data_IF_991990511335
#
_entry.id   IF_991990511335
#
_cell.length_a   1.000
_cell.length_b   1.000
_cell.length_c   1.000
_cell.angle_alpha   90.00
_cell.angle_beta   90.00
_cell.angle_gamma   90.00
#
_symmetry.space_group_name_H-M   'P 1'
#
loop_
_entity.id
_entity.type
_entity.pdbx_description
1 polymer ?
#
# COMPACT_ATOMS: atom_id res chain seq x y z
N UNK A 1 -16.82 -12.59 -17.95
CA UNK A 1 -16.63 -12.72 -16.49
C UNK A 1 -15.42 -13.93 -15.96
N UNK A 2 -14.66 -13.51 -15.07
CA UNK A 2 -13.50 -13.51 -14.54
C UNK A 2 -13.73 -15.37 -13.44
N UNK A 3 -13.30 -15.83 -14.00
CA UNK A 3 -13.47 -17.47 -13.29
C UNK A 3 -13.15 -17.21 -11.82
N UNK A 4 -13.33 -17.98 -10.33
CA UNK A 4 -12.88 -18.04 -9.45
C UNK A 4 -11.55 -18.52 -8.98
N UNK A 5 -11.12 -19.46 -10.42
CA UNK A 5 -9.23 -19.31 -10.53
C UNK A 5 -8.27 -18.55 -11.37
N UNK A 6 -8.95 -18.06 -12.01
CA UNK A 6 -8.40 -16.39 -12.36
C UNK A 6 -8.31 -15.27 -11.63
N UNK A 7 -8.94 -14.84 -10.62
CA UNK A 7 -8.96 -14.36 -8.72
C UNK A 7 -7.88 -14.86 -7.94
N UNK A 8 -8.10 -16.41 -8.11
CA UNK A 8 -6.82 -17.00 -7.54
C UNK A 8 -5.25 -16.74 -7.69
N UNK A 9 -5.58 -17.03 -8.92
CA UNK A 9 -4.36 -16.64 -9.80
C UNK A 9 -3.68 -15.59 -9.94
N UNK A 10 -4.66 -14.50 -9.97
CA UNK A 10 -3.93 -12.72 -9.28
C UNK A 10 -3.85 -12.89 -8.00
N UNK A 11 -4.54 -12.95 -7.13
CA UNK A 11 -4.21 -12.90 -5.88
C UNK A 11 -2.80 -14.12 -5.41
N UNK A 12 -2.21 -14.89 -6.21
CA UNK A 12 -1.06 -15.35 -6.19
C UNK A 12 0.30 -14.52 -6.69
N UNK A 13 -0.29 -13.90 -7.61
CA UNK A 13 0.43 -13.30 -8.95
C UNK A 13 0.61 -12.04 -7.35
N UNK A 14 0.01 -11.54 -6.99
CA UNK A 14 -0.12 -10.08 -5.96
C UNK A 14 0.83 -10.68 -4.68
N UNK A 15 0.68 -12.13 -4.35
CA UNK A 15 1.38 -11.77 -3.10
C UNK A 15 3.30 -12.34 -3.55
N UNK A 16 3.49 -12.49 -4.90
CA UNK A 16 4.38 -13.13 -5.48
C UNK A 16 5.49 -11.51 -5.18
N UNK A 17 4.61 -11.23 -5.83
CA UNK A 17 4.98 -9.22 -6.44
C UNK A 17 5.38 -8.60 -4.28
N UNK A 18 4.74 -8.70 -4.00
CA UNK A 18 4.16 -8.27 -2.81
C UNK A 18 5.83 -8.75 -2.02
N UNK A 19 6.11 -10.47 -2.32
CA UNK A 19 6.98 -10.59 -1.31
C UNK A 19 8.52 -10.30 -2.29
N UNK A 20 9.21 -10.12 -3.00
CA UNK A 20 9.53 -9.29 -4.41
C UNK A 20 10.07 -8.21 -3.73
N UNK A 21 9.17 -7.19 -3.62
CA UNK A 21 8.84 -5.66 -3.00
C UNK A 21 9.85 -5.89 -1.65
N UNK A 22 9.14 -6.97 -0.96
CA UNK A 22 9.86 -7.21 0.39
C UNK A 22 11.05 -7.51 0.24
N UNK A 23 11.49 -8.28 -0.34
CA UNK A 23 13.04 -9.03 -0.72
C UNK A 23 13.86 -7.55 -1.23
N UNK A 24 13.56 -6.89 -2.00
CA UNK A 24 14.03 -5.65 -2.21
C UNK A 24 14.25 -4.38 -1.22
N UNK A 25 12.98 -4.44 -0.85
CA UNK A 25 13.09 -3.39 0.32
C UNK A 25 14.06 -4.23 1.68
N UNK A 26 13.98 -4.87 2.33
CA UNK A 26 15.31 -6.27 2.66
C UNK A 26 16.71 -5.82 3.00
N UNK A 27 17.23 -6.07 1.19
CA UNK A 27 18.29 -6.00 0.78
C UNK A 27 18.68 -4.48 1.08
N UNK A 28 17.89 -3.07 1.27
CA UNK A 28 17.73 -1.95 1.12
C UNK A 28 17.92 -1.46 2.56
N UNK A 29 18.09 -2.62 3.55
CA UNK A 29 17.54 -1.93 5.11
C UNK A 29 19.32 -2.69 5.71
N UNK A 30 19.95 -1.23 6.31
CA UNK A 30 21.19 -2.00 6.67
C UNK A 30 20.77 -2.39 8.00
N UNK A 31 21.36 -3.76 8.20
CA UNK A 31 21.67 -4.32 9.03
C UNK A 31 22.26 -3.90 10.12
N UNK A 32 21.33 -4.31 11.59
CA UNK A 32 22.29 -3.53 12.65
C UNK A 32 23.48 -4.47 12.79
N UNK A 33 24.72 -3.84 13.01
CA UNK A 33 26.02 -4.25 13.75
C UNK A 33 26.30 -5.08 14.54
N UNK A 34 25.37 -5.19 15.28
CA UNK A 34 24.90 -6.30 16.71
C UNK A 34 23.24 -6.53 16.73
N UNK A 35 22.76 -7.49 15.63
CA UNK A 35 21.89 -8.10 15.61
C UNK A 35 21.17 -8.22 16.81
N UNK A 36 21.58 -9.05 18.18
CA UNK A 36 21.22 -9.45 19.28
C UNK A 36 21.07 -8.32 20.22
N UNK A 37 21.89 -7.31 20.16
CA UNK A 37 21.56 -6.27 21.05
C UNK A 37 20.44 -5.54 20.69
N UNK A 38 20.25 -5.28 19.32
CA UNK A 38 19.21 -4.77 18.39
C UNK A 38 17.56 -5.11 18.95
N UNK A 39 17.99 -6.47 19.10
CA UNK A 39 16.31 -7.00 19.32
C UNK A 39 16.20 -6.95 20.93
N UNK A 40 17.11 -7.20 20.83
CA UNK A 40 16.95 -7.02 23.28
C UNK A 40 16.42 -5.38 23.32
N UNK A 41 16.94 -4.45 22.28
CA UNK A 41 16.67 -3.38 22.80
C UNK A 41 15.53 -3.31 22.15
N UNK A 42 14.58 -3.69 20.99
CA UNK A 42 13.47 -3.65 20.66
C UNK A 42 12.47 -4.41 21.31
N UNK A 43 12.71 -5.49 22.33
CA UNK A 43 12.14 -5.86 23.31
C UNK A 43 11.92 -5.29 24.27
N UNK A 44 12.56 -4.23 24.43
CA UNK A 44 12.33 -3.30 25.71
C UNK A 44 11.51 -2.37 25.19
N UNK A 45 11.59 -1.85 23.91
CA UNK A 45 10.51 -0.93 23.67
C UNK A 45 9.61 -1.16 23.26
N UNK A 46 9.40 -2.24 22.70
CA UNK A 46 7.92 -3.12 23.34
C UNK A 46 6.93 -3.18 24.14
N UNK A 47 7.69 -3.41 25.25
CA UNK A 47 7.11 -3.64 26.56
C UNK A 47 6.71 -2.05 27.19
N UNK A 48 7.59 -1.06 26.54
CA UNK A 48 7.11 0.34 27.20
C UNK A 48 6.15 0.51 26.16
N UNK A 49 6.19 0.35 24.88
CA UNK A 49 5.25 0.95 24.23
C UNK A 49 3.67 0.19 23.97
N UNK A 50 4.02 -1.33 23.78
CA UNK A 50 2.52 -2.08 23.73
C UNK A 50 1.12 -2.03 24.59
N UNK A 51 1.59 -1.36 26.46
CA UNK A 51 0.36 -1.02 26.83
C UNK A 51 -0.07 0.38 26.89
N UNK A 52 0.06 0.71 25.51
CA UNK A 52 -0.45 2.31 25.54
C UNK A 52 -1.43 1.62 24.11
N UNK A 53 -1.23 0.89 23.23
CA UNK A 53 -2.55 0.14 22.36
C UNK A 53 -3.49 -0.23 23.21
N UNK A 54 -4.87 0.27 22.27
CA UNK A 54 -6.20 -0.39 22.63
C UNK A 54 -6.22 -1.93 22.74
N UNK A 55 -7.36 -2.91 23.77
CA UNK A 55 -7.93 -3.47 23.10
C UNK A 55 -8.86 -3.93 21.69
N UNK A 56 -8.42 -4.69 20.60
CA UNK A 56 -7.50 -5.89 21.23
C UNK A 56 -6.34 -5.96 20.36
N UNK A 57 -6.04 -4.72 19.49
CA UNK A 57 -4.62 -4.24 18.84
C UNK A 57 -3.43 -5.02 19.94
N UNK A 58 -3.16 -4.71 20.97
CA UNK A 58 -2.71 -4.51 22.56
C UNK A 58 -2.23 -6.28 21.87
N UNK A 59 -3.16 -7.18 22.65
CA UNK A 59 -2.86 -8.60 22.36
C UNK A 59 -2.27 -9.24 21.30
N UNK A 60 -3.13 -8.93 19.77
CA UNK A 60 -2.21 -9.17 18.62
C UNK A 60 -1.17 -8.51 18.43
N UNK A 61 -0.47 -7.57 18.39
CA UNK A 61 0.50 -6.96 18.38
C UNK A 61 1.71 -7.96 19.38
N UNK A 62 1.25 -7.91 20.20
CA UNK A 62 2.25 -8.48 21.65
C UNK A 62 2.61 -9.82 21.31
N UNK A 63 1.55 -10.95 21.22
CA UNK A 63 2.24 -12.35 20.36
C UNK A 63 2.88 -12.07 19.04
N UNK A 64 2.44 -11.02 18.14
CA UNK A 64 3.16 -11.25 16.85
C UNK A 64 4.43 -11.03 16.82
N UNK A 65 4.93 -9.82 17.78
CA UNK A 65 5.76 -9.27 17.57
C UNK A 65 7.11 -10.35 18.75
N UNK A 66 6.19 -10.56 19.48
CA UNK A 66 7.17 -11.71 20.47
C UNK A 66 7.61 -13.00 19.46
N UNK A 67 6.95 -13.42 18.59
CA UNK A 67 7.02 -14.60 18.03
C UNK A 67 8.40 -14.40 16.80
N UNK A 68 7.59 -12.94 16.64
CA UNK A 68 9.02 -12.63 15.34
C UNK A 68 10.58 -12.66 15.55
N UNK A 69 10.38 -11.76 17.15
CA UNK A 69 11.90 -11.63 17.65
C UNK A 69 12.21 -12.93 18.11
N UNK A 70 11.23 -13.93 18.70
CA UNK A 70 11.74 -14.86 18.76
C UNK A 70 12.44 -15.79 17.39
N UNK A 71 11.10 -16.01 16.31
CA UNK A 71 11.78 -16.64 14.80
C UNK A 71 13.20 -15.61 14.17
N UNK A 72 13.36 -14.34 14.52
CA UNK A 72 14.71 -13.39 14.27
C UNK A 72 15.72 -13.86 15.07
N UNK A 73 16.06 -14.70 16.26
CA UNK A 73 16.67 -14.93 17.43
C UNK A 73 17.08 -16.45 16.98
N UNK A 74 16.01 -17.03 16.39
CA UNK A 74 16.37 -18.28 15.61
C UNK A 74 17.19 -18.40 14.41
N UNK A 75 16.86 -17.38 13.70
CA UNK A 75 18.11 -17.51 12.37
C UNK A 75 19.12 -16.65 12.29
N UNK A 76 19.23 -15.50 13.81
CA UNK A 76 20.46 -15.44 14.10
C UNK A 76 21.18 -16.40 14.52
N UNK A 77 20.81 -17.23 15.48
CA UNK A 77 21.66 -18.40 16.42
C UNK A 77 21.92 -19.39 15.25
N UNK A 78 21.36 -19.53 13.60
CA UNK A 78 21.59 -20.18 12.60
C UNK A 78 22.18 -19.66 11.73
N UNK A 79 22.89 -18.35 12.17
CA UNK A 79 23.68 -18.10 11.11
C UNK A 79 23.02 -17.43 9.37
N UNK A 80 21.99 -17.63 9.62
CA UNK A 80 20.74 -17.37 8.43
C UNK A 80 20.78 -16.07 7.98
N UNK A 81 21.72 -15.19 7.72
CA UNK A 81 21.78 -14.01 7.36
C UNK A 81 20.53 -13.21 6.32
N UNK A 82 20.43 -13.96 5.41
CA UNK A 82 19.09 -13.45 4.02
C UNK A 82 18.07 -13.55 5.12
N UNK A 83 17.10 -15.01 6.06
CA UNK A 83 16.10 -15.12 6.64
C UNK A 83 16.39 -13.77 7.84
N UNK A 84 17.39 -14.05 8.33
CA UNK A 84 17.38 -12.75 9.25
C UNK A 84 17.65 -11.39 9.11
N UNK A 85 17.88 -10.74 7.96
CA UNK A 85 17.65 -9.89 7.40
C UNK A 85 16.39 -9.44 7.17
N UNK A 86 15.17 -10.30 6.43
CA UNK A 86 13.79 -9.82 6.35
C UNK A 86 13.28 -10.01 7.25
N UNK A 87 13.35 -11.08 8.19
CA UNK A 87 12.83 -10.92 9.72
C UNK A 87 12.81 -9.68 10.24
N UNK A 88 14.25 -8.84 10.42
CA UNK A 88 14.22 -7.61 10.55
C UNK A 88 13.69 -6.57 10.29
N UNK A 89 13.82 -6.61 8.75
CA UNK A 89 12.75 -5.77 8.29
C UNK A 89 11.54 -5.50 8.37
N UNK A 90 10.77 -6.81 8.77
CA UNK A 90 9.42 -7.31 9.40
C UNK A 90 9.26 -6.31 10.76
N UNK A 91 9.77 -6.77 11.29
CA UNK A 91 10.16 -6.22 12.87
C UNK A 91 9.97 -4.62 12.78
N UNK A 92 10.55 -3.98 11.64
CA UNK A 92 10.81 -2.62 12.15
C UNK A 92 9.62 -1.73 11.18
N UNK A 93 9.07 -2.56 10.04
CA UNK A 93 7.85 -1.98 9.45
C UNK A 93 6.52 -2.15 11.09
N UNK A 94 6.31 -3.49 11.36
CA UNK A 94 5.71 -3.91 12.39
C UNK A 94 5.90 -2.69 13.74
N UNK A 95 7.03 -2.63 13.85
CA UNK A 95 7.39 -1.62 15.21
C UNK A 95 6.73 0.17 15.10
N UNK A 96 6.85 0.39 13.89
CA UNK A 96 6.67 1.50 13.12
C UNK A 96 5.12 1.92 13.17
N UNK A 97 4.46 0.65 12.49
CA UNK A 97 3.39 0.27 12.74
C UNK A 97 2.52 0.49 14.27
N UNK A 98 3.29 -0.05 15.45
CA UNK A 98 3.16 0.21 17.13
C UNK A 98 2.88 1.23 16.87
N UNK A 99 4.07 2.11 16.51
CA UNK A 99 4.10 3.72 16.60
C UNK A 99 3.00 4.34 16.34
N UNK A 100 2.92 4.12 14.81
CA UNK A 100 1.62 4.77 14.34
C UNK A 100 0.11 4.87 15.03
N UNK A 101 0.28 3.58 15.50
CA UNK A 101 -0.79 3.15 16.21
C UNK A 101 -1.32 4.23 17.39
N UNK A 102 0.10 4.31 18.12
CA UNK A 102 0.10 4.89 19.43
C UNK A 102 0.04 6.26 19.38
N UNK A 103 0.62 7.12 18.31
CA UNK A 103 0.07 8.34 18.12
C UNK A 103 -0.95 8.55 17.29
N UNK A 104 -1.84 8.15 16.72
CA UNK A 104 -3.18 7.30 16.48
C UNK A 104 -4.42 7.51 17.53
N UNK A 105 -3.83 7.67 19.07
CA UNK A 105 -4.65 7.78 20.26
C UNK A 105 -5.76 9.02 20.41
N UNK A 106 -4.89 9.93 19.57
CA UNK A 106 -6.62 10.98 19.62
C UNK A 106 -7.38 10.88 18.39
N UNK A 107 -7.21 9.82 16.98
CA UNK A 107 -7.92 8.99 16.20
C UNK A 107 -8.67 7.88 17.01
N UNK A 108 -9.71 8.54 17.52
CA UNK A 108 -10.93 7.49 17.92
C UNK A 108 -10.74 6.31 16.86
N UNK A 109 -11.56 4.78 17.04
CA UNK A 109 -11.07 3.99 16.16
C UNK A 109 -11.45 3.37 15.28
N UNK A 110 -10.01 3.58 14.41
CA UNK A 110 -10.21 3.61 12.74
C UNK A 110 -10.09 1.96 12.29
N UNK A 111 -11.06 0.73 13.39
CA UNK A 111 -11.58 -0.57 13.03
C UNK A 111 -13.00 -0.34 12.87
N UNK A 112 -13.72 0.93 12.65
CA UNK A 112 -15.12 1.06 12.45
C UNK A 112 -14.86 1.31 11.12
N UNK A 113 -15.45 0.41 9.95
CA UNK A 113 -15.77 0.84 8.59
C UNK A 113 -15.68 1.95 8.37
N UNK A 114 -14.77 2.85 6.89
CA UNK A 114 -14.57 3.98 6.61
C UNK A 114 -15.72 4.76 7.43
N UNK A 115 -15.83 5.89 7.73
CA UNK A 115 -16.76 6.60 8.32
C UNK A 115 -17.78 6.70 6.94
N UNK A 116 -19.27 6.67 7.04
CA UNK A 116 -20.02 6.74 5.88
C UNK A 116 -19.69 7.66 4.97
N UNK A 117 -19.19 8.97 5.81
CA UNK A 117 -18.84 10.03 5.09
C UNK A 117 -17.43 10.55 4.09
N UNK A 118 -16.65 9.56 4.51
CA UNK A 118 -15.25 9.36 3.54
C UNK A 118 -15.43 8.07 3.14
N UNK A 119 -15.87 7.65 3.25
CA UNK A 119 -16.30 6.21 2.01
C UNK A 119 -17.12 6.80 1.14
N UNK A 120 -18.50 7.78 1.32
CA UNK A 120 -19.29 8.49 0.66
C UNK A 120 -18.48 9.43 -0.65
N UNK A 121 -17.55 9.87 0.32
CA UNK A 121 -16.58 11.29 -0.55
C UNK A 121 -15.77 9.90 -1.62
N UNK A 122 -14.95 9.05 -1.26
CA UNK A 122 -14.67 8.11 -2.01
C UNK A 122 -15.31 7.81 -3.23
N UNK A 123 -15.95 7.25 -3.12
CA UNK A 123 -17.01 6.70 -3.87
C UNK A 123 -17.24 7.64 -4.96
N UNK A 124 -17.38 8.76 -4.44
CA UNK A 124 -17.95 9.81 -5.33
C UNK A 124 -17.17 10.26 -6.52
N UNK A 125 -15.99 10.83 -5.61
CA UNK A 125 -14.20 10.77 -6.35
C UNK A 125 -14.18 9.94 -7.70
N UNK A 126 -14.59 8.91 -7.45
CA UNK A 126 -14.26 6.96 -7.94
C UNK A 126 -15.16 7.78 -9.43
N UNK A 127 -16.59 7.87 -8.47
CA UNK A 127 -17.70 7.73 -9.58
C UNK A 127 -17.51 8.85 -10.86
N UNK A 128 -17.32 10.24 -9.79
CA UNK A 128 -17.04 11.04 -10.99
C UNK A 128 -15.79 11.07 -11.94
N UNK A 129 -14.56 10.28 -11.25
CA UNK A 129 -13.42 10.55 -12.27
C UNK A 129 -13.77 8.82 -13.13
N UNK A 130 -14.39 8.23 -13.03
CA UNK A 130 -15.12 7.41 -14.33
C UNK A 130 -16.40 7.90 -15.06
N UNK A 131 -16.58 9.12 -14.86
CA UNK A 131 -17.69 9.69 -15.92
C UNK A 131 -17.05 10.71 -16.61
N UNK A 132 -16.05 11.10 -15.75
CA UNK A 132 -14.81 11.93 -16.23
C UNK A 132 -14.15 11.09 -17.81
N UNK A 133 -13.68 9.87 -16.94
CA UNK A 133 -12.84 9.14 -17.88
C UNK A 133 -13.98 8.32 -19.20
N UNK A 134 -15.22 8.33 -19.08
CA UNK A 134 -16.09 7.71 -20.49
C UNK A 134 -16.15 9.09 -21.01
N UNK A 135 -16.50 10.13 -20.07
CA UNK A 135 -16.46 11.47 -21.46
C UNK A 135 -15.49 11.88 -22.18
N UNK A 136 -14.29 11.58 -21.92
CA UNK A 136 -13.05 11.52 -22.28
C UNK A 136 -13.27 10.69 -23.45
N UNK A 137 -13.30 9.48 -23.23
CA UNK A 137 -13.36 8.11 -24.42
C UNK A 137 -14.04 8.79 -25.43
N UNK A 138 -15.69 9.50 -24.96
CA UNK A 138 -16.77 9.52 -26.40
C UNK A 138 -16.03 11.06 -26.97
N UNK A 139 -15.56 12.14 -26.25
CA UNK A 139 -14.87 12.73 -27.35
C UNK A 139 -13.24 12.73 -28.01
N UNK A 140 -12.54 11.34 -27.58
CA UNK A 140 -11.43 10.91 -27.91
C UNK A 140 -11.87 10.59 -29.52
N UNK A 141 -12.58 9.47 -29.41
CA UNK A 141 -13.43 9.04 -30.39
C UNK A 141 -14.10 10.28 -32.04
N UNK A 142 -14.65 11.18 -31.07
CA UNK A 142 -15.33 12.00 -31.74
C UNK A 142 -14.55 12.83 -32.59
N UNK A 143 -13.23 13.27 -32.09
CA UNK A 143 -12.15 13.77 -32.43
C UNK A 143 -11.45 13.09 -33.83
N UNK A 144 -11.48 11.74 -33.39
CA UNK A 144 -10.91 10.68 -34.37
C UNK A 144 -11.67 10.37 -35.74
N UNK A 145 -12.99 10.49 -35.80
CA UNK A 145 -13.51 10.75 -36.68
C UNK A 145 -13.42 11.79 -37.28
N UNK A 146 -13.14 12.88 -37.16
CA UNK A 146 -13.02 14.23 -37.71
C UNK A 146 -11.57 13.86 -37.96
N UNK A 147 -10.80 13.44 -38.05
CA UNK A 147 -9.49 13.49 -38.59
C UNK A 147 -8.64 13.72 -37.56
N UNK A 148 -8.74 14.39 -36.02
CA UNK A 148 -7.97 15.30 -35.67
C UNK A 148 -6.44 14.17 -35.52
N UNK A 149 -5.10 15.08 -35.53
CA UNK A 149 -4.17 14.09 -35.03
C UNK A 149 -4.12 13.83 -33.37
N UNK A 150 -3.55 12.46 -32.79
CA UNK A 150 -3.35 12.24 -31.57
C UNK A 150 -3.20 13.15 -31.06
N UNK A 151 -2.17 14.22 -30.91
CA UNK A 151 -1.35 14.92 -30.13
C UNK A 151 -1.80 16.13 -30.28
N UNK A 152 -2.74 16.28 -30.95
CA UNK A 152 -3.98 17.86 -30.55
C UNK A 152 -5.33 17.29 -30.27
N UNK A 153 -5.30 15.93 -29.78
CA UNK A 153 -7.15 15.70 -29.35
C UNK A 153 -7.11 15.64 -27.47
N UNK A 154 -5.54 15.93 -27.05
CA UNK A 154 -5.65 15.82 -25.79
C UNK A 154 -5.83 17.14 -25.22
N UNK A 155 -5.46 18.20 -25.74
CA UNK A 155 -5.66 19.48 -25.84
C UNK A 155 -6.97 20.44 -25.72
N UNK A 156 -7.28 19.78 -27.09
CA UNK A 156 -8.95 20.18 -27.34
C UNK A 156 -9.92 19.74 -26.49
N UNK A 157 -9.95 18.34 -25.92
CA UNK A 157 -10.58 18.06 -24.70
C UNK A 157 -10.55 18.80 -23.44
N UNK A 158 -8.91 18.89 -22.78
CA UNK A 158 -8.63 19.61 -21.95
C UNK A 158 -9.25 21.01 -21.63
N UNK A 159 -9.11 21.79 -22.98
CA UNK A 159 -9.69 23.01 -22.90
C UNK A 159 -11.74 23.00 -22.90
N UNK A 160 -12.05 21.79 -23.44
CA UNK A 160 -13.26 21.71 -23.23
C UNK A 160 -13.74 21.74 -22.35
N UNK A 161 -12.98 20.19 -21.44
CA UNK A 161 -13.75 19.94 -20.07
C UNK A 161 -13.36 20.83 -18.88
N UNK A 162 -12.51 22.59 -19.36
CA UNK A 162 -11.82 23.06 -17.73
C UNK A 162 -10.35 21.91 -17.29
N UNK A 163 -9.99 21.38 -17.46
CA UNK A 163 -9.31 20.36 -17.08
C UNK A 163 -7.48 20.63 -17.62
N UNK A 164 -6.83 20.58 -16.46
CA UNK A 164 -5.12 20.38 -16.95
C UNK A 164 -5.19 19.23 -17.81
N UNK A 165 -4.04 19.50 -18.82
CA UNK A 165 -3.42 18.67 -20.10
C UNK A 165 -3.18 17.40 -19.78
N UNK A 166 -2.12 17.21 -18.59
CA UNK A 166 -1.69 16.16 -18.04
C UNK A 166 -2.65 15.17 -17.22
N UNK A 167 -3.76 15.79 -17.13
CA UNK A 167 -5.01 14.76 -16.24
C UNK A 167 -5.82 14.15 -17.48
N UNK A 168 -6.03 14.87 -18.51
CA UNK A 168 -6.39 14.30 -20.13
C UNK A 168 -6.03 13.29 -19.90
N UNK A 169 -4.54 13.57 -20.69
CA UNK A 169 -3.45 12.35 -20.87
C UNK A 169 -3.37 10.93 -19.97
N UNK A 170 -3.72 11.24 -18.87
CA UNK A 170 -3.35 10.30 -17.49
C UNK A 170 -5.06 9.59 -18.08
N UNK A 171 -5.91 10.07 -18.12
CA UNK A 171 -7.42 9.28 -18.44
C UNK A 171 -7.02 8.42 -19.61
N UNK A 172 -6.91 9.20 -20.82
CA UNK A 172 -6.87 8.23 -22.10
C UNK A 172 -5.69 7.01 -21.99
N UNK A 173 -4.47 7.13 -21.33
CA UNK A 173 -3.81 5.97 -20.93
C UNK A 173 -4.40 5.16 -19.58
N UNK A 174 -5.09 5.71 -19.36
CA UNK A 174 -5.75 4.64 -17.59
C UNK A 174 -7.52 3.96 -19.17
N UNK A 175 -7.67 4.38 -20.52
CA UNK A 175 -8.59 4.24 -20.89
C UNK A 175 -8.43 3.18 -22.22
N UNK A 176 -6.63 2.98 -22.13
CA UNK A 176 -6.10 1.98 -22.62
C UNK A 176 -5.87 3.13 -24.81
N UNK A 177 -6.56 4.13 -24.91
CA UNK A 177 -6.42 4.76 -25.61
C UNK A 177 -5.08 5.13 -26.81
N UNK A 178 -4.14 4.50 -25.82
CA UNK A 178 -2.83 5.09 -25.90
C UNK A 178 -1.88 3.94 -25.26
#
# INVERSE_FOLDING_TARGET
MTTPLDEMIAEFEKADDYMKERELRAKRIKMPADPEAWLSNLEKKLAEKLPQLPEPVRSEYTELMTDQIKTARNWLALGEQAALRTMVALLFDNYNLVLHNIDRKDAAPARKGRSAGGQSTAEQKQAEAEANIAQVVELWEKLEAQGRPERERAGIIANRMGRPIDTVRRWVKKAGLR
#
